data_IF_306432434823
#
_entry.id   IF_306432434823
#
_cell.length_a   1.000
_cell.length_b   1.000
_cell.length_c   1.000
_cell.angle_alpha   90.00
_cell.angle_beta   90.00
_cell.angle_gamma   90.00
#
_symmetry.space_group_name_H-M   'P 1'
#
loop_
_entity.id
_entity.type
_entity.pdbx_description
1 polymer ?
#
# COMPACT_ATOMS: atom_id res chain seq x y z
N UNK A 1 -13.10 16.18 -0.26
CA UNK A 1 -13.48 14.33 -0.55
C UNK A 1 -15.41 14.71 -0.39
N UNK A 2 -15.64 15.55 0.72
CA UNK A 2 -17.62 15.42 0.69
C UNK A 2 -18.14 15.71 -0.66
N UNK A 3 -17.58 16.40 -1.39
CA UNK A 3 -18.01 16.99 -2.93
C UNK A 3 -18.54 15.71 -3.91
N UNK A 4 -18.03 14.65 -3.59
CA UNK A 4 -17.45 13.69 -4.47
C UNK A 4 -18.59 12.52 -3.86
N UNK A 5 -19.23 12.47 -2.54
CA UNK A 5 -20.15 11.57 -2.25
C UNK A 5 -21.43 11.28 -2.71
N UNK A 6 -21.91 12.18 -3.63
CA UNK A 6 -23.02 12.26 -3.52
C UNK A 6 -23.46 11.85 -5.32
N UNK A 7 -22.12 12.23 -5.94
CA UNK A 7 -22.06 12.04 -7.26
C UNK A 7 -22.64 10.75 -7.95
N UNK A 8 -22.39 9.62 -7.01
CA UNK A 8 -22.79 7.94 -7.69
C UNK A 8 -22.08 7.89 -9.08
N UNK A 9 -20.96 8.32 -9.51
CA UNK A 9 -20.20 7.99 -10.12
C UNK A 9 -19.21 7.10 -9.67
N UNK A 10 -18.42 6.14 -10.49
CA UNK A 10 -17.33 5.01 -10.01
C UNK A 10 -15.96 6.48 -9.82
N UNK A 11 -15.49 6.83 -8.62
CA UNK A 11 -14.07 7.01 -8.74
C UNK A 11 -13.04 6.54 -8.78
N UNK A 12 -11.61 7.12 -9.89
CA UNK A 12 -10.64 5.97 -9.39
C UNK A 12 -9.58 7.34 -9.10
N UNK A 13 -9.04 7.01 -7.55
CA UNK A 13 -7.86 8.27 -7.34
C UNK A 13 -6.55 7.52 -7.68
N UNK A 14 -6.23 7.59 -9.18
CA UNK A 14 -5.11 6.69 -9.34
C UNK A 14 -3.62 7.52 -9.07
N UNK A 15 -3.87 8.82 -8.64
CA UNK A 15 -2.66 9.82 -8.57
C UNK A 15 -2.20 10.13 -6.93
N UNK A 16 -3.27 8.92 -6.28
CA UNK A 16 -2.54 8.99 -4.80
C UNK A 16 -3.50 9.65 -4.25
N UNK A 17 -3.77 9.18 -2.89
CA UNK A 17 -3.97 10.05 -1.64
C UNK A 17 -2.91 10.09 -0.46
N UNK A 18 -2.91 10.96 0.01
CA UNK A 18 -1.75 11.14 1.42
C UNK A 18 -2.40 10.88 2.36
N UNK A 19 -2.14 9.66 3.46
CA UNK A 19 -2.97 9.45 4.09
C UNK A 19 -2.59 9.81 5.71
N UNK A 20 -1.58 10.93 5.13
CA UNK A 20 -1.58 12.04 6.78
C UNK A 20 -2.50 12.62 6.81
N UNK A 21 -3.02 13.27 5.60
CA UNK A 21 -3.93 14.38 5.25
C UNK A 21 -5.25 13.56 5.41
N UNK A 22 -5.76 12.46 5.99
CA UNK A 22 -7.33 12.02 5.81
C UNK A 22 -7.75 11.39 7.79
N UNK A 23 -8.92 12.23 7.59
CA UNK A 23 -9.15 12.34 9.05
C UNK A 23 -10.77 11.41 8.72
N UNK A 24 -11.44 10.96 10.20
CA UNK A 24 -12.58 9.76 10.25
C UNK A 24 -13.72 10.30 8.91
N UNK A 25 -14.11 12.05 9.44
CA UNK A 25 -15.05 12.11 8.31
C UNK A 25 -14.86 12.36 6.91
N UNK A 26 -13.20 12.29 6.70
CA UNK A 26 -12.52 11.74 5.06
C UNK A 26 -13.19 10.34 5.13
N UNK A 27 -12.57 9.22 5.94
CA UNK A 27 -12.78 7.61 5.72
C UNK A 27 -14.65 7.53 5.39
N UNK A 28 -15.22 7.89 6.08
CA UNK A 28 -16.52 8.27 6.06
C UNK A 28 -17.07 8.73 4.89
N UNK A 29 -16.61 9.43 3.68
CA UNK A 29 -16.77 10.18 2.71
C UNK A 29 -16.52 9.02 1.96
N UNK A 30 -15.27 8.73 2.00
CA UNK A 30 -14.72 7.23 1.03
C UNK A 30 -15.69 6.76 1.04
N UNK A 31 -16.20 5.92 2.61
CA UNK A 31 -17.10 4.87 2.99
C UNK A 31 -18.63 5.06 1.78
N UNK A 32 -19.00 6.50 1.43
CA UNK A 32 -20.14 6.75 0.78
C UNK A 32 -20.16 6.66 -0.99
N UNK A 33 -18.40 6.64 -1.37
CA UNK A 33 -18.17 6.63 -2.37
C UNK A 33 -17.99 5.75 -3.19
N UNK A 34 -18.27 5.61 -4.56
CA UNK A 34 -18.34 4.03 -5.56
C UNK A 34 -17.14 4.14 -5.87
N UNK A 35 -15.72 3.85 -5.46
CA UNK A 35 -14.46 4.07 -5.59
C UNK A 35 -14.18 2.68 -6.86
N UNK A 36 -13.18 2.51 -7.55
CA UNK A 36 -12.86 1.42 -8.30
C UNK A 36 -10.98 1.17 -7.22
N UNK A 37 -10.24 2.27 -7.15
CA UNK A 37 -9.36 1.64 -6.20
C UNK A 37 -8.92 3.19 -5.84
N UNK A 38 -8.09 2.70 -4.23
CA UNK A 38 -7.53 3.64 -3.45
C UNK A 38 -6.15 3.49 -4.37
N UNK A 39 -5.17 4.47 -4.14
CA UNK A 39 -3.94 4.51 -3.91
C UNK A 39 -2.95 5.25 -3.26
N UNK A 40 -2.07 4.70 -1.96
CA UNK A 40 -1.30 5.52 -0.97
C UNK A 40 0.17 5.31 -1.57
N UNK A 41 1.03 6.20 -0.63
CA UNK A 41 2.42 5.77 -0.69
C UNK A 41 3.01 5.54 1.12
N UNK A 42 3.95 4.73 0.79
CA UNK A 42 4.86 4.63 2.10
C UNK A 42 6.20 4.58 1.80
N UNK A 43 6.55 5.73 1.40
CA UNK A 43 8.09 5.86 0.96
C UNK A 43 8.97 5.78 1.66
N UNK A 44 9.10 6.23 3.04
CA UNK A 44 10.43 6.10 4.08
C UNK A 44 10.08 5.27 5.61
N UNK A 45 10.75 4.35 5.40
CA UNK A 45 9.94 3.69 7.03
C UNK A 45 10.35 4.39 8.18
N UNK A 46 11.33 5.48 7.98
CA UNK A 46 10.91 6.65 9.04
C UNK A 46 9.80 7.51 8.92
N UNK A 47 9.45 7.41 7.99
CA UNK A 47 7.63 8.20 8.12
C UNK A 47 6.84 7.57 9.10
N UNK A 48 6.22 7.77 9.88
CA UNK A 48 5.54 6.94 10.93
C UNK A 48 4.28 7.08 10.53
N UNK A 49 3.76 6.27 9.47
CA UNK A 49 2.82 6.42 8.69
C UNK A 49 1.81 4.79 9.22
N UNK A 50 2.32 3.57 9.93
CA UNK A 50 1.85 2.78 10.45
C UNK A 50 0.34 2.64 11.10
N UNK A 51 0.39 3.83 12.41
CA UNK A 51 -0.22 3.95 12.77
C UNK A 51 -2.04 4.67 11.93
N UNK A 52 -1.59 5.53 11.02
CA UNK A 52 -2.55 5.97 10.03
C UNK A 52 -3.51 5.01 9.09
N UNK A 53 -1.89 4.15 8.45
CA UNK A 53 -2.61 2.54 8.03
C UNK A 53 -3.46 2.24 8.65
N UNK A 54 -3.10 1.85 10.04
CA UNK A 54 -3.99 1.28 11.19
C UNK A 54 -5.86 1.91 11.00
N UNK A 55 -5.41 2.91 11.47
CA UNK A 55 -6.85 4.15 11.58
C UNK A 55 -7.55 3.89 10.47
N UNK A 56 -7.14 3.92 9.33
CA UNK A 56 -7.61 3.68 7.86
C UNK A 56 -8.53 2.52 7.38
N UNK A 57 -7.57 1.58 7.91
CA UNK A 57 -8.26 0.13 7.51
C UNK A 57 -9.42 -0.45 8.87
N UNK A 58 -9.33 0.13 9.88
CA UNK A 58 -10.23 0.33 10.71
C UNK A 58 -11.85 0.52 10.61
N UNK A 59 -11.88 2.24 9.60
CA UNK A 59 -12.69 2.59 9.52
C UNK A 59 -12.93 2.69 8.27
N UNK A 60 -12.85 1.93 7.30
CA UNK A 60 -12.61 1.88 5.78
C UNK A 60 -13.89 -0.14 5.89
N UNK A 61 -15.19 0.50 5.45
CA UNK A 61 -16.24 -0.46 5.37
C UNK A 61 -15.69 -2.03 4.18
N UNK A 62 -15.09 -1.76 2.94
CA UNK A 62 -14.20 -2.78 2.03
C UNK A 62 -13.01 -3.42 2.84
N UNK A 63 -13.28 -4.68 3.62
CA UNK A 63 -12.10 -5.38 4.24
C UNK A 63 -11.10 -6.19 2.98
N UNK A 64 -11.68 -5.95 2.22
CA UNK A 64 -10.58 -8.10 0.84
C UNK A 64 -9.35 -6.96 0.10
N UNK A 65 -9.64 -5.73 0.04
CA UNK A 65 -9.06 -5.10 -0.66
C UNK A 65 -9.03 -3.44 -0.69
N UNK A 66 -8.39 -3.25 0.54
CA UNK A 66 -8.42 -1.73 0.93
C UNK A 66 -7.92 -0.67 -0.30
N UNK A 67 -6.83 -0.94 -0.59
CA UNK A 67 -6.44 -0.26 -1.89
C UNK A 67 -5.14 -0.26 -1.89
N UNK A 68 -4.16 0.45 -3.30
CA UNK A 68 -2.82 -0.33 -3.44
C UNK A 68 -2.30 0.66 -2.73
N UNK A 69 -1.04 0.24 -2.15
CA UNK A 69 0.33 1.49 -1.37
C UNK A 69 1.42 1.59 -1.74
N UNK A 70 2.07 2.24 -2.47
CA UNK A 70 3.60 2.49 -3.31
C UNK A 70 4.38 2.19 -1.85
N UNK A 71 5.22 1.18 -2.36
CA UNK A 71 6.22 0.97 -0.80
C UNK A 71 7.87 1.57 -2.03
N UNK A 72 8.62 2.58 -1.66
CA UNK A 72 9.75 3.05 -2.10
C UNK A 72 10.68 2.36 -1.52
N UNK A 73 11.42 1.21 -1.81
CA UNK A 73 12.61 0.38 -0.96
C UNK A 73 14.01 0.73 -1.83
N UNK A 74 14.58 0.50 -1.07
CA UNK A 74 16.33 0.32 -1.37
C UNK A 74 16.67 2.11 -1.62
N UNK A 75 15.81 3.10 -0.71
CA UNK A 75 16.39 4.30 -0.91
C UNK A 75 15.85 4.39 1.12
N UNK A 76 17.72 4.91 1.76
CA UNK A 76 17.80 4.89 2.33
C UNK A 76 16.96 4.35 3.66
N UNK A 77 16.93 2.90 3.13
CA UNK A 77 16.49 1.84 4.23
C UNK A 77 16.92 0.33 3.84
N UNK A 78 16.54 -0.92 5.32
CA UNK A 78 17.24 -1.66 4.66
C UNK A 78 16.01 -3.02 4.20
N UNK A 79 16.61 -4.29 3.78
CA UNK A 79 15.28 -5.13 3.42
C UNK A 79 14.30 -5.02 4.32
N UNK A 80 15.13 -5.48 5.59
CA UNK A 80 14.29 -5.82 6.70
C UNK A 80 12.74 -5.01 7.13
N UNK A 81 13.64 -3.66 6.82
CA UNK A 81 12.58 -2.15 7.04
C UNK A 81 11.91 -2.19 5.85
N UNK A 82 12.05 -2.76 4.90
CA UNK A 82 11.33 -2.77 3.60
C UNK A 82 10.38 -3.94 3.77
N UNK A 83 10.85 -4.99 4.33
CA UNK A 83 9.66 -5.94 4.21
C UNK A 83 8.72 -5.50 5.32
N UNK A 84 9.45 -5.31 6.42
CA UNK A 84 8.35 -4.53 7.77
C UNK A 84 7.04 -4.14 7.25
N UNK A 85 7.15 -2.75 6.42
CA UNK A 85 6.71 -2.36 5.64
C UNK A 85 5.35 -2.91 4.63
N UNK A 86 6.07 -3.81 3.93
CA UNK A 86 5.18 -4.96 3.31
C UNK A 86 4.46 -5.66 4.03
N UNK A 87 4.73 -6.56 5.29
CA UNK A 87 4.22 -7.04 5.94
C UNK A 87 2.59 -6.56 6.58
N UNK A 88 2.97 -5.23 7.37
CA UNK A 88 1.82 -3.96 7.94
C UNK A 88 1.00 -3.46 6.98
N UNK A 89 1.08 -3.54 6.03
CA UNK A 89 0.21 -3.07 4.55
C UNK A 89 -0.48 -4.82 4.15
N UNK A 90 0.10 -5.78 4.04
CA UNK A 90 -0.55 -6.64 4.13
C UNK A 90 -1.63 -7.05 4.93
N UNK A 91 -0.98 -7.29 6.47
CA UNK A 91 -1.76 -8.17 7.64
C UNK A 91 -3.46 -7.20 7.71
N UNK A 92 -3.30 -5.70 7.28
CA UNK A 92 -4.40 -4.92 7.22
C UNK A 92 -5.13 -4.71 5.73
N UNK A 93 -4.46 -5.81 4.65
CA UNK A 93 -5.52 -5.83 3.50
C UNK A 93 -5.40 -4.97 2.75
N UNK A 94 -4.19 -4.20 2.52
CA UNK A 94 -4.04 -3.15 1.32
C UNK A 94 -2.85 -4.17 0.52
N UNK A 95 -3.11 -3.22 -0.69
CA UNK A 95 -2.04 -4.28 -1.83
C UNK A 95 -0.90 -3.43 -1.88
N UNK A 96 0.32 -4.06 -0.82
CA UNK A 96 1.58 -3.02 -1.33
C UNK A 96 2.35 -3.36 -3.02
N UNK A 97 2.91 -2.43 -3.56
CA UNK A 97 3.37 -2.51 -4.62
C UNK A 97 4.74 -1.62 -4.60
N UNK A 98 5.76 -2.55 -4.67
CA UNK A 98 7.12 -2.16 -4.44
C UNK A 98 7.76 -1.62 -5.82
N UNK A 99 8.23 0.28 -5.45
CA UNK A 99 8.90 0.99 -6.40
C UNK A 99 10.47 0.71 -6.23
N UNK A 100 11.28 0.23 -6.84
CA UNK A 100 12.63 -0.11 -6.41
C UNK A 100 13.19 1.09 -7.11
N UNK A 101 13.84 2.23 -5.81
CA UNK A 101 15.14 3.20 -5.93
C UNK A 101 16.04 2.69 -6.83
N UNK A 102 16.78 3.35 -8.06
CA UNK A 102 17.95 2.80 -8.87
C UNK A 102 18.02 1.83 -9.24
N UNK A 103 17.02 0.67 -9.65
CA UNK A 103 16.92 -0.57 -10.24
C UNK A 103 18.21 -0.74 -10.65
N UNK A 104 18.78 -0.35 -12.04
CA UNK A 104 19.99 -0.69 -11.99
C UNK A 104 20.93 -0.77 -11.20
N UNK A 105 20.62 -0.66 -10.24
CA UNK A 105 22.35 -0.63 -9.30
C UNK A 105 21.98 -1.70 -7.76
N UNK A 106 20.70 -1.85 -7.85
CA UNK A 106 19.95 -2.27 -6.85
C UNK A 106 20.53 -3.80 -7.02
N UNK A 107 20.26 -4.03 -5.60
CA UNK A 107 20.79 -5.43 -5.25
C UNK A 107 20.42 -6.32 -5.44
N UNK A 108 20.32 -7.81 -5.89
CA UNK A 108 19.73 -9.41 -6.50
C UNK A 108 18.63 -9.40 -5.18
N UNK A 109 18.67 -9.16 -3.78
CA UNK A 109 17.34 -9.28 -3.13
C UNK A 109 16.63 -8.45 -3.83
N UNK A 110 16.65 -7.27 -3.85
CA UNK A 110 15.85 -5.88 -3.58
C UNK A 110 14.75 -6.10 -5.16
N UNK A 111 15.81 -6.84 -6.13
CA UNK A 111 15.16 -7.10 -7.21
C UNK A 111 14.38 -8.27 -7.45
N UNK A 112 14.39 -9.50 -6.40
CA UNK A 112 13.90 -10.43 -5.93
C UNK A 112 12.25 -10.16 -4.92
N UNK A 113 12.53 -9.19 -4.10
CA UNK A 113 11.70 -8.62 -3.55
C UNK A 113 10.50 -7.83 -4.24
N UNK A 114 10.73 -7.31 -5.40
CA UNK A 114 10.35 -6.50 -6.31
C UNK A 114 9.20 -7.57 -7.10
N UNK A 115 9.90 -8.66 -7.46
CA UNK A 115 9.16 -10.16 -7.87
C UNK A 115 7.87 -10.15 -7.21
N UNK A 116 8.67 -11.05 -5.91
CA UNK A 116 7.83 -11.38 -4.96
C UNK A 116 6.53 -10.50 -4.79
N UNK A 117 6.68 -9.31 -4.54
CA UNK A 117 5.92 -8.30 -3.68
C UNK A 117 4.58 -8.15 -4.53
N UNK A 118 5.14 -7.67 -6.02
CA UNK A 118 4.23 -7.97 -7.52
C UNK A 118 3.59 -8.29 -8.20
N UNK A 119 3.85 -9.35 -8.28
CA UNK A 119 3.24 -10.38 -8.73
C UNK A 119 1.92 -11.02 -7.89
N UNK A 120 0.91 -10.71 -7.41
CA UNK A 120 -0.47 -11.51 -6.89
C UNK A 120 -0.80 -12.39 -6.96
N UNK A 121 -0.11 -12.92 -7.35
CA UNK A 121 -0.24 -14.52 -7.47
C UNK A 121 0.66 -15.16 -6.55
N UNK A 122 1.97 -15.00 -7.20
CA UNK A 122 3.17 -15.12 -6.28
C UNK A 122 3.21 -14.63 -4.80
N UNK A 123 2.28 -13.63 -4.38
CA UNK A 123 2.39 -12.54 -3.04
C UNK A 123 1.45 -13.40 -2.42
N UNK A 124 0.61 -13.88 -2.56
CA UNK A 124 -0.86 -14.63 -2.49
C UNK A 124 -0.76 -15.99 -1.35
N UNK A 125 0.52 -16.74 -2.85
CA UNK A 125 0.46 -18.26 -2.43
C UNK A 125 2.05 -17.94 -1.18
N UNK A 126 3.09 -17.04 -1.39
CA UNK A 126 4.33 -17.40 -1.04
C UNK A 126 4.44 -16.43 0.23
N UNK A 127 3.92 -16.72 1.48
CA UNK A 127 3.57 -15.68 2.80
C UNK A 127 4.54 -15.44 3.06
N UNK A 128 5.84 -15.73 3.26
CA UNK A 128 6.91 -15.25 3.33
C UNK A 128 8.12 -15.17 2.48
N UNK A 129 8.33 -13.74 2.20
CA UNK A 129 9.79 -13.58 0.95
C UNK A 129 10.99 -14.64 0.96
N UNK A 130 11.47 -14.66 2.61
CA UNK A 130 12.65 -16.03 2.13
C UNK A 130 12.27 -17.00 1.70
N UNK A 131 10.85 -17.69 1.59
CA UNK A 131 10.54 -19.15 0.91
C UNK A 131 10.66 -18.74 -0.10
N UNK A 132 10.30 -17.63 -1.08
CA UNK A 132 10.11 -17.52 -2.41
C UNK A 132 11.33 -17.45 -3.33
N UNK A 133 11.68 -18.51 -4.27
CA UNK A 133 12.47 -19.10 -5.07
C UNK A 133 11.98 -18.45 -6.50
N UNK A 134 13.33 -18.27 -6.65
CA UNK A 134 12.64 -17.01 -8.38
C UNK A 134 13.33 -17.96 -9.63
#
# INVERSE_FOLDING_TARGET
MAQYRDTGAMLDFTQGLDIRLLNDADVDDINHMRLRTLHFAWDNPKDDLEGKFREFAAGFRRKSNIGMVYVLVNFDSTLAEDLYRIQVLRDLRFDPYVMVYDKPHAPKEIRRLQRWCNNKIIFKKCKRFEDYIA
#
